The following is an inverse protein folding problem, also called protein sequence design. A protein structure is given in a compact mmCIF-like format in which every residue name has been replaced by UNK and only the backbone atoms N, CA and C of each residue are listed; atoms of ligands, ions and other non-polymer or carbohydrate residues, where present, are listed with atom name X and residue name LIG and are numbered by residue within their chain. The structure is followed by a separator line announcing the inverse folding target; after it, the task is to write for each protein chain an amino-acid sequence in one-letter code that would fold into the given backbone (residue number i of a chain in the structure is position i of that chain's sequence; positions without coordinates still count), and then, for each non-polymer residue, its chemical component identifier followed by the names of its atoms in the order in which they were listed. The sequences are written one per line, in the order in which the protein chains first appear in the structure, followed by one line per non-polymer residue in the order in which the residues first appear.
data_IF_933880400385
#
_entry.id   IF_933880400385
#
_cell.length_a   1.000
_cell.length_b   1.000
_cell.length_c   1.000
_cell.angle_alpha   90.00
_cell.angle_beta   90.00
_cell.angle_gamma   90.00
#
_symmetry.space_group_name_H-M   'P 1'
#
loop_
_entity.id
_entity.type
_entity.pdbx_description
1 polymer ?
#
# COMPACT_ATOMS: atom_id res chain seq x y z
N UNK A 1 20.58 80.53 0.43
CA UNK A 1 20.21 81.41 1.02
C UNK A 1 20.28 80.10 2.33
N UNK A 2 21.36 80.24 3.15
CA UNK A 2 21.27 79.93 4.43
C UNK A 2 21.43 78.23 4.44
N UNK A 3 22.21 77.76 4.48
CA UNK A 3 23.39 77.63 5.44
C UNK A 3 22.87 76.70 6.80
N UNK A 4 23.61 75.59 7.17
CA UNK A 4 23.93 75.32 8.74
C UNK A 4 23.61 74.35 9.17
N UNK A 5 24.76 72.84 9.14
CA UNK A 5 25.15 71.89 9.88
C UNK A 5 24.98 72.75 11.41
N UNK A 6 24.99 72.26 12.35
CA UNK A 6 26.26 71.49 13.45
C UNK A 6 25.66 70.52 14.22
N UNK A 7 26.42 69.50 14.56
CA UNK A 7 27.12 69.37 16.06
C UNK A 7 26.42 68.62 17.14
N UNK A 8 26.61 67.47 17.38
CA UNK A 8 26.58 67.00 18.89
C UNK A 8 26.76 67.51 20.10
N UNK A 9 25.90 67.09 21.07
CA UNK A 9 25.64 67.23 23.07
C UNK A 9 25.00 65.94 22.96
N UNK A 10 26.05 65.23 24.35
CA UNK A 10 25.67 64.37 25.39
C UNK A 10 25.74 65.59 26.26
N UNK A 11 25.74 65.52 27.62
CA UNK A 11 25.18 63.80 28.58
C UNK A 11 23.53 64.42 29.17
N UNK A 12 22.82 63.24 30.22
CA UNK A 12 21.94 63.55 30.89
C UNK A 12 21.17 62.10 31.03
N UNK A 13 22.29 61.61 31.94
CA UNK A 13 21.63 60.30 32.71
C UNK A 13 20.55 60.60 33.87
N UNK A 14 19.12 60.25 33.62
CA UNK A 14 18.36 60.39 34.81
C UNK A 14 18.17 58.68 35.05
N UNK A 15 18.75 57.86 35.96
CA UNK A 15 18.13 56.77 36.43
C UNK A 15 16.78 56.64 36.57
N UNK A 16 15.36 55.65 36.12
CA UNK A 16 14.50 55.45 36.57
C UNK A 16 14.34 53.81 35.57
N UNK A 17 14.53 53.07 36.50
CA UNK A 17 13.78 51.83 36.59
C UNK A 17 13.42 50.55 35.67
N UNK A 18 14.24 49.56 34.90
CA UNK A 18 14.17 48.72 34.18
C UNK A 18 13.29 47.65 34.61
N UNK A 19 11.93 47.22 35.32
CA UNK A 19 11.51 46.03 35.02
C UNK A 19 11.68 45.60 33.78
N UNK A 20 12.09 43.52 34.26
CA UNK A 20 12.63 42.58 33.57
C UNK A 20 12.08 42.42 32.16
N UNK A 21 13.07 41.87 31.61
CA UNK A 21 12.67 41.13 29.97
C UNK A 21 11.85 39.93 30.24
N UNK A 22 10.77 39.54 29.18
CA UNK A 22 10.31 38.57 29.39
C UNK A 22 11.08 37.61 28.58
N UNK A 23 11.68 36.34 28.92
CA UNK A 23 12.19 35.81 28.16
C UNK A 23 11.51 35.21 26.70
N UNK A 24 12.90 34.83 26.26
CA UNK A 24 12.65 34.90 24.81
C UNK A 24 11.97 33.40 24.84
N UNK A 25 10.22 32.94 24.46
CA UNK A 25 9.83 32.03 24.22
C UNK A 25 11.00 31.21 23.19
N UNK A 26 11.36 29.84 23.46
CA UNK A 26 11.66 29.08 22.75
C UNK A 26 11.24 28.72 21.52
N UNK A 27 11.62 29.36 19.93
CA UNK A 27 10.69 28.80 18.99
C UNK A 27 10.29 27.04 18.55
N UNK A 28 9.32 26.41 18.43
CA UNK A 28 8.99 24.97 18.44
C UNK A 28 9.71 24.61 17.65
N UNK A 29 10.72 23.79 18.10
CA UNK A 29 11.46 22.46 16.85
C UNK A 29 10.46 22.05 15.77
N UNK A 30 11.14 21.80 14.32
CA UNK A 30 10.10 20.74 13.92
C UNK A 30 9.96 19.49 14.03
N UNK A 31 8.34 19.11 14.24
CA UNK A 31 8.64 17.55 14.83
C UNK A 31 9.26 16.61 13.73
N UNK A 32 9.92 16.01 14.50
CA UNK A 32 10.63 14.61 13.72
C UNK A 32 9.53 13.75 12.75
N UNK A 33 9.02 13.77 11.66
CA UNK A 33 8.63 12.96 10.92
C UNK A 33 9.66 11.81 11.23
N UNK A 34 9.19 10.84 11.68
CA UNK A 34 9.67 9.45 11.79
C UNK A 34 9.01 8.67 10.45
N UNK A 35 10.04 8.91 9.30
CA UNK A 35 10.02 7.49 8.43
C UNK A 35 9.40 6.65 8.76
N UNK A 36 8.19 6.38 8.16
CA UNK A 36 7.15 4.84 8.33
C UNK A 36 7.87 4.17 7.97
N UNK A 37 8.54 2.96 8.90
CA UNK A 37 9.07 1.88 9.07
C UNK A 37 8.58 1.01 8.05
N UNK A 38 9.83 0.53 7.29
CA UNK A 38 9.01 0.08 5.50
C UNK A 38 8.36 -1.34 6.55
N UNK A 39 7.07 -1.88 6.09
CA UNK A 39 6.74 -3.24 6.36
C UNK A 39 7.53 -3.79 6.07
N UNK A 40 7.63 -5.33 6.82
CA UNK A 40 8.81 -5.94 6.83
C UNK A 40 8.32 -6.72 5.39
N UNK A 41 9.76 -6.75 4.05
CA UNK A 41 9.16 -7.36 2.83
C UNK A 41 8.77 -8.44 3.00
N UNK A 42 7.58 -8.83 2.56
CA UNK A 42 6.56 -10.38 2.39
C UNK A 42 7.52 -11.40 2.21
N UNK A 43 8.43 -11.72 2.40
CA UNK A 43 9.54 -12.34 2.58
C UNK A 43 9.87 -12.92 0.81
N UNK A 44 10.28 -11.32 0.24
CA UNK A 44 10.70 -11.74 -0.95
C UNK A 44 11.92 -12.09 -0.99
N UNK A 45 11.98 -13.36 -1.25
CA UNK A 45 13.59 -14.40 -1.11
C UNK A 45 14.55 -13.55 -1.99
N UNK A 46 15.27 -13.09 -1.58
CA UNK A 46 16.76 -12.50 -1.87
C UNK A 46 17.49 -14.20 -2.62
N UNK A 47 16.88 -13.83 -4.05
CA UNK A 47 17.13 -14.71 -4.92
C UNK A 47 18.39 -14.90 -5.82
N UNK A 48 19.45 -13.77 -5.60
CA UNK A 48 20.89 -12.83 -5.50
C UNK A 48 21.31 -13.14 -4.86
N UNK A 49 21.43 -14.02 -3.25
CA UNK A 49 22.15 -14.05 -2.58
C UNK A 49 21.86 -15.47 -1.69
N UNK A 50 23.42 -15.86 -0.96
CA UNK A 50 23.14 -17.06 -0.49
C UNK A 50 21.73 -17.12 0.72
N UNK A 51 20.85 -17.54 0.39
CA UNK A 51 19.59 -17.60 0.42
C UNK A 51 19.84 -18.77 1.39
N UNK A 52 19.46 -18.48 2.86
CA UNK A 52 19.28 -19.57 4.26
C UNK A 52 18.14 -20.19 4.01
N UNK A 53 18.68 -21.49 3.86
CA UNK A 53 17.26 -22.54 4.17
C UNK A 53 15.86 -21.95 3.94
N UNK A 54 15.86 -21.20 5.31
CA UNK A 54 14.91 -20.66 6.51
C UNK A 54 14.20 -19.36 5.68
N UNK A 55 14.51 -18.73 4.32
CA UNK A 55 13.60 -17.97 4.06
C UNK A 55 12.89 -18.84 2.85
N UNK A 56 13.42 -20.10 2.24
CA UNK A 56 12.08 -20.42 1.07
C UNK A 56 10.79 -20.53 1.62
N UNK A 57 9.77 -20.44 0.84
CA UNK A 57 8.47 -20.92 0.65
C UNK A 57 8.37 -22.58 1.40
N UNK A 58 7.06 -22.69 2.30
CA UNK A 58 7.42 -23.79 2.85
C UNK A 58 7.16 -25.19 2.21
N UNK A 59 6.80 -25.23 0.90
CA UNK A 59 6.98 -26.29 0.07
C UNK A 59 8.41 -26.88 -0.04
N UNK A 60 9.66 -26.01 0.24
CA UNK A 60 10.69 -26.34 -0.18
C UNK A 60 11.25 -27.64 1.14
N UNK A 61 11.01 -27.20 2.40
CA UNK A 61 10.63 -28.02 3.54
C UNK A 61 10.21 -29.87 2.95
N UNK A 62 9.52 -29.92 2.09
CA UNK A 62 8.61 -30.79 1.53
C UNK A 62 8.96 -31.95 0.51
N UNK A 63 8.85 -33.21 0.37
CA UNK A 63 9.66 -34.00 -0.49
C UNK A 63 9.36 -32.99 -2.75
N UNK A 64 10.90 -33.36 -2.99
CA UNK A 64 10.52 -33.14 -4.53
C UNK A 64 9.02 -33.71 -5.23
N UNK A 65 8.75 -34.71 -5.03
CA UNK A 65 7.21 -35.46 -5.83
C UNK A 65 5.97 -34.62 -4.67
N UNK A 66 5.81 -34.12 -3.52
CA UNK A 66 5.20 -33.52 -3.32
C UNK A 66 4.96 -32.03 -3.50
N UNK A 67 5.97 -31.96 -3.60
CA UNK A 67 6.27 -30.15 -4.09
C UNK A 67 5.39 -30.35 -5.70
N UNK A 68 5.71 -31.44 -6.31
CA UNK A 68 5.46 -31.51 -7.57
C UNK A 68 4.32 -31.35 -7.67
N UNK A 69 3.21 -32.12 -7.05
CA UNK A 69 1.58 -32.54 -6.73
C UNK A 69 0.98 -31.14 -6.90
N UNK A 70 1.74 -30.47 -5.98
CA UNK A 70 0.92 -28.83 -5.60
C UNK A 70 1.28 -28.11 -6.85
N UNK A 71 2.73 -28.01 -7.64
CA UNK A 71 2.56 -27.38 -8.60
C UNK A 71 1.59 -27.67 -9.93
N UNK A 72 1.44 -29.22 -9.98
CA UNK A 72 0.08 -29.64 -11.05
C UNK A 72 -1.07 -29.09 -10.90
N UNK A 73 -1.31 -29.29 -9.36
CA UNK A 73 -2.72 -28.73 -8.95
C UNK A 73 -3.04 -27.40 -9.35
N UNK A 74 -2.00 -26.66 -9.19
CA UNK A 74 -1.72 -25.10 -8.92
C UNK A 74 -1.84 -24.63 -10.83
N UNK A 75 -1.34 -25.52 -11.19
CA UNK A 75 -1.05 -24.75 -12.95
C UNK A 75 -2.29 -25.42 -13.43
N UNK A 76 -2.85 -26.42 -13.27
CA UNK A 76 -4.35 -27.19 -13.74
C UNK A 76 -5.33 -26.06 -13.33
N UNK A 77 -5.33 -25.43 -12.05
CA UNK A 77 -6.25 -24.44 -11.60
C UNK A 77 -6.45 -22.91 -12.52
N UNK A 78 -4.91 -22.47 -12.50
CA UNK A 78 -4.32 -21.04 -12.81
C UNK A 78 -4.29 -20.94 -14.69
N UNK A 79 -3.84 -21.95 -15.61
CA UNK A 79 -4.03 -21.67 -16.84
C UNK A 79 -4.84 -22.90 -17.46
N UNK A 80 -5.14 -23.76 -17.06
CA UNK A 80 -6.12 -25.17 -17.95
C UNK A 80 -7.35 -24.75 -16.91
N UNK A 81 -7.31 -23.68 -15.85
CA UNK A 81 -9.25 -23.49 -15.89
C UNK A 81 -9.83 -24.18 -15.38
N UNK A 82 -8.98 -25.81 -14.69
CA UNK A 82 -9.48 -26.41 -13.71
C UNK A 82 -10.31 -26.20 -12.50
N UNK A 83 -11.66 -26.38 -12.37
CA UNK A 83 -12.71 -26.18 -11.36
C UNK A 83 -11.76 -26.73 -10.16
N UNK A 84 -12.11 -25.93 -8.43
CA UNK A 84 -11.19 -26.04 -7.65
C UNK A 84 -11.41 -27.89 -7.26
N UNK A 85 -12.81 -27.96 -7.29
CA UNK A 85 -12.86 -29.17 -7.32
C UNK A 85 -11.77 -30.56 -7.43
N UNK A 86 -11.64 -30.34 -8.66
CA UNK A 86 -11.12 -31.22 -9.68
C UNK A 86 -9.40 -31.11 -9.76
N UNK A 87 -9.00 -29.78 -9.28
CA UNK A 87 -8.02 -29.78 -8.82
C UNK A 87 -7.01 -30.38 -7.49
N UNK A 88 -8.19 -30.00 -6.98
CA UNK A 88 -8.05 -30.86 -5.55
C UNK A 88 -7.86 -32.32 -5.24
N UNK A 89 -9.00 -32.83 -6.72
CA UNK A 89 -8.94 -34.09 -6.53
C UNK A 89 -7.70 -35.07 -6.97
N UNK A 90 -6.78 -34.37 -8.44
CA UNK A 90 -6.10 -34.65 -9.15
C UNK A 90 -4.80 -34.07 -8.18
N UNK A 91 -4.86 -33.79 -6.79
CA UNK A 91 -3.78 -33.29 -5.64
C UNK A 91 -3.90 -34.54 -4.93
N UNK A 92 -5.03 -35.05 -4.78
CA UNK A 92 -5.24 -36.04 -3.77
C UNK A 92 -4.46 -37.79 -4.20
N UNK A 93 -5.23 -37.69 -5.91
CA UNK A 93 -4.51 -39.05 -6.33
C UNK A 93 -3.13 -38.98 -6.41
N UNK A 94 -2.56 -38.15 -7.16
CA UNK A 94 -1.20 -37.77 -7.25
C UNK A 94 -0.47 -38.11 -5.53
N UNK A 95 -0.91 -37.50 -4.80
CA UNK A 95 -0.57 -37.76 -3.66
C UNK A 95 -0.76 -39.39 -3.14
N UNK A 96 -1.63 -40.22 -3.50
CA UNK A 96 -1.98 -41.50 -3.41
C UNK A 96 -1.30 -42.68 -3.95
N UNK A 97 -0.73 -42.34 -5.02
CA UNK A 97 0.39 -42.77 -5.81
C UNK A 97 1.68 -42.79 -4.85
N UNK A 98 2.25 -41.32 -4.26
CA UNK A 98 3.15 -41.19 -3.75
C UNK A 98 3.20 -41.94 -2.85
N UNK A 99 2.00 -42.33 -1.68
CA UNK A 99 1.66 -42.58 -0.58
C UNK A 99 1.60 -44.59 -1.08
N UNK A 100 1.48 -44.92 -2.27
CA UNK A 100 1.66 -46.55 -2.41
C UNK A 100 3.15 -46.50 -2.52
N UNK A 101 3.84 -45.57 -3.44
CA UNK A 101 5.29 -46.04 -3.80
C UNK A 101 6.20 -45.79 -2.72
N UNK A 102 5.70 -45.01 -1.42
CA UNK A 102 6.71 -44.91 -0.68
C UNK A 102 6.40 -45.39 0.62
N UNK A 103 5.42 -46.13 1.15
CA UNK A 103 4.54 -46.88 1.52
C UNK A 103 3.81 -45.98 3.07
N UNK A 104 4.02 -44.63 3.05
CA UNK A 104 3.39 -43.79 3.77
C UNK A 104 3.89 -42.53 3.90
N UNK A 105 2.98 -41.17 3.66
CA UNK A 105 3.21 -40.27 3.38
C UNK A 105 3.87 -39.18 4.42
N UNK A 106 5.04 -38.50 4.21
CA UNK A 106 5.87 -37.79 5.44
C UNK A 106 4.95 -36.93 6.05
N UNK A 107 4.87 -36.63 7.03
CA UNK A 107 4.38 -36.07 8.17
C UNK A 107 4.80 -34.39 8.97
N UNK A 108 6.23 -35.12 8.25
CA UNK A 108 6.84 -34.10 8.99
C UNK A 108 8.10 -33.31 7.68
N UNK A 109 8.30 -32.00 7.95
CA UNK A 109 7.86 -31.52 9.07
C UNK A 109 6.25 -31.16 9.47
N UNK A 110 5.48 -31.37 8.31
CA UNK A 110 4.44 -31.31 7.90
C UNK A 110 3.84 -32.49 7.54
N UNK A 111 1.82 -32.10 7.25
CA UNK A 111 1.36 -33.07 6.71
C UNK A 111 1.16 -32.81 5.18
N UNK A 112 1.03 -33.28 3.92
CA UNK A 112 0.92 -32.91 2.82
C UNK A 112 -0.25 -32.05 2.84
N UNK A 113 -0.38 -31.19 1.99
CA UNK A 113 -1.48 -30.26 1.51
C UNK A 113 -3.02 -31.02 0.66
N UNK A 114 -4.23 -31.34 0.88
CA UNK A 114 -5.04 -31.93 0.52
C UNK A 114 -5.97 -30.77 -0.16
N UNK A 115 -5.97 -29.43 -0.31
CA UNK A 115 -6.34 -28.42 -0.77
C UNK A 115 -5.75 -27.52 -1.52
N UNK A 116 -6.41 -27.30 -2.66
CA UNK A 116 -5.73 -26.11 -3.75
C UNK A 116 -5.37 -24.64 -2.75
N UNK A 117 -6.03 -24.29 -1.93
CA UNK A 117 -5.80 -23.12 -0.77
C UNK A 117 -4.73 -23.82 -0.66
N UNK A 118 -4.38 -24.64 0.44
CA UNK A 118 -2.79 -25.21 1.68
C UNK A 118 -1.73 -25.15 -0.20
N UNK A 119 -2.43 -25.71 -0.56
CA UNK A 119 -1.27 -26.30 -1.79
C UNK A 119 -0.76 -24.89 -2.56
N UNK A 120 -1.48 -23.58 -2.64
CA UNK A 120 -1.22 -21.87 -2.85
C UNK A 120 0.02 -21.46 -1.91
N UNK A 121 -0.51 -21.95 -0.48
CA UNK A 121 0.10 -21.18 0.59
C UNK A 121 1.40 -21.83 0.65
N UNK A 122 1.74 -23.16 0.10
CA UNK A 122 2.85 -24.08 0.40
C UNK A 122 4.31 -23.60 -0.51
N UNK A 123 3.49 -23.37 -1.54
CA UNK A 123 4.07 -22.39 -2.67
C UNK A 123 4.24 -21.46 -2.99
N UNK A 124 3.91 -20.69 -1.60
CA UNK A 124 3.99 -18.81 -1.63
C UNK A 124 3.33 -17.81 -2.61
N UNK A 125 2.14 -19.06 -3.36
CA UNK A 125 1.53 -18.53 -4.25
C UNK A 125 -0.59 -17.99 -3.78
N UNK A 126 -0.22 -17.42 -2.67
CA UNK A 126 -1.38 -17.63 -1.50
C UNK A 126 -1.64 -15.68 -2.34
N UNK A 127 -2.63 -15.46 -2.83
CA UNK A 127 -3.20 -14.43 -3.38
C UNK A 127 -3.58 -13.23 -2.59
N UNK A 128 -4.45 -14.20 -1.43
CA UNK A 128 -5.13 -13.44 0.04
C UNK A 128 -3.28 -12.70 0.98
N UNK A 129 -2.67 -13.57 0.78
CA UNK A 129 -0.96 -12.61 1.93
C UNK A 129 -0.96 -11.50 0.82
N UNK A 130 -1.25 -10.81 -0.10
CA UNK A 130 -1.32 -9.51 -0.80
C UNK A 130 -2.45 -8.53 -0.26
N UNK A 131 -3.88 -9.23 0.24
CA UNK A 131 -4.97 -8.60 0.29
C UNK A 131 -5.45 -8.65 1.67
N UNK A 132 -5.36 -7.18 2.43
CA UNK A 132 -5.84 -6.71 3.87
C UNK A 132 -7.14 -6.34 3.80
N UNK A 133 -7.96 -7.05 4.81
CA UNK A 133 -9.42 -6.55 4.98
C UNK A 133 -9.01 -5.22 6.26
N UNK A 134 -9.08 -3.86 6.00
CA UNK A 134 -8.86 -3.02 6.65
C UNK A 134 -10.23 -3.03 7.28
N UNK A 135 -10.36 -2.63 8.55
CA UNK A 135 -11.51 -2.48 9.57
C UNK A 135 -12.40 -1.36 8.96
N UNK A 136 -13.36 -0.70 8.58
CA UNK A 136 -13.48 0.90 8.46
C UNK A 136 -14.84 0.93 9.05
N UNK A 137 -15.10 1.92 9.84
CA UNK A 137 -16.31 2.92 10.14
C UNK A 137 -17.68 2.50 9.51
N UNK A 138 -18.60 1.92 10.10
CA UNK A 138 -19.81 1.65 9.10
C UNK A 138 -20.23 3.32 8.54
N UNK A 139 -19.96 4.41 9.00
CA UNK A 139 -20.86 5.79 8.32
C UNK A 139 -19.84 6.53 7.38
N UNK A 140 -18.69 6.97 8.05
CA UNK A 140 -17.40 7.79 7.99
C UNK A 140 -16.47 7.15 7.21
N UNK A 141 -16.18 5.66 6.91
CA UNK A 141 -15.70 4.86 6.18
C UNK A 141 -14.05 5.22 6.64
N UNK A 142 -13.59 5.88 7.86
CA UNK A 142 -12.43 6.05 8.77
C UNK A 142 -11.81 4.81 9.03
N UNK A 143 -10.53 4.55 8.13
CA UNK A 143 -9.81 2.97 8.66
C UNK A 143 -9.48 2.96 10.18
N UNK A 144 -9.49 1.45 10.64
CA UNK A 144 -8.92 1.64 12.15
C UNK A 144 -8.42 0.27 11.83
N UNK A 145 -6.67 0.35 12.85
CA UNK A 145 -5.92 -0.77 12.95
C UNK A 145 -6.57 -1.93 13.95
N UNK A 146 -5.88 -3.28 14.27
CA UNK A 146 -6.31 -3.87 14.95
C UNK A 146 -5.89 -3.65 16.34
N UNK A 147 -4.94 -3.09 16.61
CA UNK A 147 -4.56 -2.18 17.80
C UNK A 147 -5.18 -0.95 17.73
N UNK A 148 -5.89 -0.24 17.07
CA UNK A 148 -6.64 0.98 17.50
C UNK A 148 -8.06 0.26 17.85
N UNK A 149 -8.76 -0.43 17.23
CA UNK A 149 -9.96 -1.39 17.56
C UNK A 149 -9.78 -2.08 19.05
N UNK A 150 -8.61 -2.08 19.46
CA UNK A 150 -8.61 -2.90 20.84
C UNK A 150 -8.10 -1.90 22.02
N UNK A 151 -7.83 -0.90 21.33
CA UNK A 151 -7.33 0.20 22.50
C UNK A 151 -8.97 0.77 22.52
N UNK A 152 -10.09 0.92 21.50
CA UNK A 152 -11.33 1.88 21.93
C UNK A 152 -11.88 1.67 23.09
N UNK A 153 -12.68 2.45 23.91
CA UNK A 153 -13.40 2.38 24.88
C UNK A 153 -15.23 1.54 24.55
N UNK A 154 -15.20 2.62 23.51
CA UNK A 154 -16.70 1.77 22.90
C UNK A 154 -16.35 1.43 21.00
N UNK A 155 -17.64 0.91 20.95
CA UNK A 155 -17.71 0.34 19.11
C UNK A 155 -17.77 1.36 18.61
N UNK A 156 -18.22 2.78 19.16
CA UNK A 156 -17.99 4.09 18.22
C UNK A 156 -17.31 4.65 17.70
N UNK A 157 -17.45 5.17 16.69
CA UNK A 157 -16.25 5.90 15.96
C UNK A 157 -15.88 7.27 16.47
N UNK A 158 -14.29 7.46 16.43
CA UNK A 158 -13.49 7.98 17.26
C UNK A 158 -13.96 9.49 16.34
N UNK A 159 -14.60 9.80 15.06
CA UNK A 159 -14.49 10.78 14.14
C UNK A 159 -15.51 12.04 14.48
N UNK A 160 -15.15 13.15 14.75
CA UNK A 160 -15.91 14.10 14.95
C UNK A 160 -17.74 13.79 13.94
N UNK A 161 -18.54 14.33 15.38
CA UNK A 161 -19.75 13.87 14.81
C UNK A 161 -20.27 12.64 14.01
N UNK A 162 -19.85 11.60 14.26
CA UNK A 162 -19.95 10.45 13.27
C UNK A 162 -20.56 9.63 14.08
N UNK A 163 -21.78 9.42 13.66
CA UNK A 163 -22.36 8.58 14.38
C UNK A 163 -22.56 7.05 14.07
N UNK A 164 -21.33 6.46 13.23
CA UNK A 164 -21.26 5.46 12.87
C UNK A 164 -19.98 4.54 14.07
N UNK A 165 -20.11 2.89 13.72
CA UNK A 165 -19.42 1.75 14.62
C UNK A 165 -18.35 1.62 13.47
N UNK A 166 -17.56 0.91 14.71
CA UNK A 166 -16.43 0.56 13.99
C UNK A 166 -16.51 -1.20 14.03
N UNK A 167 -17.03 -1.53 15.65
CA UNK A 167 -16.80 -3.36 15.55
C UNK A 167 -18.06 -3.59 16.22
N UNK A 168 -18.35 -5.05 16.17
CA UNK A 168 -19.82 -5.83 16.73
C UNK A 168 -18.83 -6.71 17.87
N UNK A 169 -19.14 -7.00 19.14
CA UNK A 169 -19.17 -7.85 19.73
C UNK A 169 -19.62 -9.01 19.74
N UNK A 170 -18.92 -9.76 19.28
CA UNK A 170 -19.34 -11.41 19.28
C UNK A 170 -18.67 -12.15 20.31
N UNK A 171 -19.87 -13.38 21.35
CA UNK A 171 -19.05 -14.28 22.08
C UNK A 171 -18.02 -15.20 21.45
N UNK A 172 -17.07 -15.37 22.08
CA UNK A 172 -16.56 -16.50 21.62
C UNK A 172 -16.92 -17.82 21.91
N UNK A 173 -16.95 -18.59 20.31
CA UNK A 173 -17.59 -20.10 20.27
C UNK A 173 -16.74 -20.66 21.48
N UNK A 174 -17.62 -21.28 22.78
CA UNK A 174 -16.81 -22.38 23.51
C UNK A 174 -15.93 -23.36 22.76
N UNK A 175 -14.23 -23.21 22.51
CA UNK A 175 -13.45 -23.81 22.13
C UNK A 175 -13.28 -25.15 23.31
N UNK A 176 -12.65 -25.89 23.81
CA UNK A 176 -12.01 -26.63 24.73
C UNK A 176 -11.78 -25.76 25.82
N UNK A 177 -12.00 -25.64 27.06
CA UNK A 177 -11.87 -24.79 27.92
C UNK A 177 -10.39 -24.81 28.29
N UNK A 178 -9.71 -23.63 28.37
CA UNK A 178 -8.12 -23.65 28.90
C UNK A 178 -8.30 -22.68 29.85
N UNK A 179 -8.01 -23.83 30.81
CA UNK A 179 -7.91 -23.98 32.30
C UNK A 179 -7.51 -22.20 32.62
N UNK A 180 -8.56 -21.38 33.37
CA UNK A 180 -8.06 -20.29 33.47
C UNK A 180 -8.50 -19.15 32.57
N UNK A 181 -9.20 -19.36 31.56
CA UNK A 181 -9.85 -18.54 30.71
C UNK A 181 -11.25 -18.08 30.61
N UNK A 182 -11.69 -16.96 31.37
CA UNK A 182 -12.68 -16.42 31.61
C UNK A 182 -14.23 -16.81 30.57
N UNK A 183 -15.33 -17.83 31.21
CA UNK A 183 -16.10 -18.29 30.06
C UNK A 183 -16.92 -16.96 29.99
N UNK A 184 -16.97 -16.46 29.28
CA UNK A 184 -17.79 -15.42 28.79
C UNK A 184 -17.11 -14.06 27.89
N UNK A 185 -15.58 -14.45 27.65
CA UNK A 185 -14.65 -13.52 26.70
C UNK A 185 -15.52 -13.09 25.39
N UNK A 186 -15.78 -12.07 25.06
CA UNK A 186 -16.34 -11.35 23.81
C UNK A 186 -14.97 -10.84 22.73
N UNK A 187 -15.17 -11.19 21.66
CA UNK A 187 -14.40 -11.20 20.36
C UNK A 187 -14.79 -10.01 19.61
N UNK A 188 -14.27 -8.84 19.39
CA UNK A 188 -14.49 -7.44 18.93
C UNK A 188 -14.37 -7.82 17.78
N UNK A 189 -14.98 -7.80 16.53
CA UNK A 189 -15.01 -8.20 15.00
C UNK A 189 -15.48 -7.20 14.17
N UNK A 190 -14.27 -6.31 13.49
CA UNK A 190 -14.83 -5.20 12.69
C UNK A 190 -16.59 -5.48 11.98
N UNK A 191 -17.44 -4.22 12.25
CA UNK A 191 -18.44 -3.70 11.71
C UNK A 191 -18.50 -3.96 10.50
N UNK A 192 -17.93 -3.03 9.56
CA UNK A 192 -17.60 -3.03 8.08
C UNK A 192 -15.99 -3.41 8.14
N UNK A 193 -15.76 -3.81 6.81
CA UNK A 193 -14.38 -3.91 6.34
C UNK A 193 -14.26 -3.83 5.02
N UNK A 194 -13.13 -3.23 4.33
CA UNK A 194 -12.76 -3.11 2.75
C UNK A 194 -11.71 -3.70 2.69
N UNK A 195 -11.57 -4.13 1.30
CA UNK A 195 -10.61 -5.01 0.78
C UNK A 195 -9.38 -3.96 0.17
N UNK A 196 -8.29 -4.26 0.38
CA UNK A 196 -7.02 -3.25 0.54
C UNK A 196 -5.91 -4.21 0.39
N UNK A 197 -5.08 -3.54 -0.94
CA UNK A 197 -4.05 -4.35 -1.36
C UNK A 197 -3.03 -3.30 -1.53
N UNK A 198 -2.00 -3.83 -0.44
CA UNK A 198 -0.75 -2.64 0.01
C UNK A 198 -0.02 -2.83 -1.45
N UNK A 199 0.13 -1.29 -1.79
CA UNK A 199 1.21 -1.43 -3.02
C UNK A 199 2.32 -1.77 -2.99
N UNK A 200 2.59 -1.48 -1.93
CA UNK A 200 4.49 -1.29 -0.81
C UNK A 200 4.35 -3.31 -1.37
N UNK A 201 3.53 -3.97 -1.16
CA UNK A 201 3.39 -5.18 -0.90
C UNK A 201 3.67 -6.21 -1.64
N UNK A 202 3.14 -5.15 -3.17
CA UNK A 202 2.76 -5.89 -4.62
C UNK A 202 3.63 -5.36 -5.38
N UNK A 203 4.15 -3.66 -5.40
CA UNK A 203 5.34 -3.42 -6.10
C UNK A 203 6.79 -4.63 -6.40
N UNK A 204 6.90 -5.53 -5.45
CA UNK A 204 8.53 -6.40 -5.77
C UNK A 204 7.45 -7.29 -6.55
N UNK A 205 6.31 -7.46 -6.85
CA UNK A 205 6.06 -8.87 -7.65
C UNK A 205 5.89 -7.69 -9.20
N UNK A 206 5.59 -6.74 -9.27
CA UNK A 206 5.82 -6.07 -10.88
C UNK A 206 7.55 -5.86 -10.99
N UNK A 207 8.13 -5.90 -10.51
CA UNK A 207 9.70 -5.66 -10.35
C UNK A 207 10.08 -6.71 -10.75
N UNK A 208 9.77 -8.19 -10.51
CA UNK A 208 10.40 -9.34 -10.34
C UNK A 208 10.02 -9.71 -11.73
N UNK A 209 8.97 -9.16 -12.66
CA UNK A 209 8.33 -9.84 -14.07
C UNK A 209 9.21 -8.77 -15.11
N UNK A 210 10.12 -9.88 -15.56
CA UNK A 210 11.30 -9.49 -16.79
C UNK A 210 10.41 -8.40 -17.66
N UNK A 211 9.43 -9.17 -18.28
CA UNK A 211 8.49 -8.77 -19.20
C UNK A 211 8.09 -7.02 -18.97
N UNK A 212 7.79 -7.33 -17.79
CA UNK A 212 7.45 -5.56 -16.66
C UNK A 212 8.18 -4.64 -16.89
N UNK A 213 9.82 -4.80 -16.47
CA UNK A 213 10.72 -4.35 -16.33
C UNK A 213 11.13 -3.67 -17.58
N UNK A 214 11.26 -4.56 -18.67
CA UNK A 214 11.57 -4.18 -20.43
C UNK A 214 10.17 -3.43 -20.81
N UNK A 215 9.38 -3.51 -20.14
CA UNK A 215 8.07 -2.83 -20.77
C UNK A 215 8.66 -1.50 -20.05
N UNK A 216 9.10 -1.01 -19.45
CA UNK A 216 9.09 0.15 -18.88
C UNK A 216 9.92 1.23 -19.47
N UNK A 217 9.49 2.15 -19.64
CA UNK A 217 10.58 3.21 -20.35
C UNK A 217 11.26 4.26 -19.29
N UNK A 218 12.65 3.22 -19.55
CA UNK A 218 13.68 3.42 -18.67
C UNK A 218 14.99 4.69 -18.81
N UNK A 219 14.36 5.22 -20.14
CA UNK A 219 15.16 6.14 -21.03
C UNK A 219 15.29 7.41 -19.84
N UNK A 220 16.65 7.24 -19.45
CA UNK A 220 17.75 8.39 -18.51
C UNK A 220 18.36 8.88 -19.14
N UNK A 221 17.43 9.95 -19.43
CA UNK A 221 17.83 11.40 -20.90
C UNK A 221 19.27 11.27 -21.06
N UNK A 222 19.66 10.72 -22.44
CA UNK A 222 20.86 11.02 -22.78
C UNK A 222 20.68 11.44 -24.22
N UNK A 223 19.21 11.84 -24.87
CA UNK A 223 18.81 12.58 -25.44
C UNK A 223 17.81 13.45 -25.36
N UNK A 224 18.03 15.19 -25.67
CA UNK A 224 17.08 15.96 -25.32
C UNK A 224 15.21 15.35 -26.16
N UNK A 225 14.29 15.53 -24.82
CA UNK A 225 13.19 15.33 -25.05
C UNK A 225 12.70 15.77 -26.46
N UNK A 226 11.75 15.09 -27.39
CA UNK A 226 11.24 16.00 -28.63
C UNK A 226 10.08 16.61 -28.05
N UNK A 227 10.36 18.06 -28.12
CA UNK A 227 9.25 18.71 -28.21
C UNK A 227 8.23 18.85 -28.97
N UNK A 228 6.97 18.43 -28.74
CA UNK A 228 5.81 18.31 -29.75
C UNK A 228 5.90 19.98 -30.19
N UNK A 229 5.43 20.07 -31.79
CA UNK A 229 4.84 21.38 -32.21
C UNK A 229 3.68 21.68 -31.46
N UNK A 230 3.32 22.95 -31.07
CA UNK A 230 1.57 23.31 -30.70
C UNK A 230 0.89 22.44 -31.27
N UNK A 231 0.25 21.90 -32.82
CA UNK A 231 -0.80 22.13 -33.81
C UNK A 231 -0.04 20.24 -33.77
N UNK A 232 0.79 19.78 -32.72
CA UNK A 232 0.55 18.34 -33.17
C UNK A 232 0.42 17.73 -32.03
N UNK A 233 -0.34 16.64 -32.33
CA UNK A 233 -1.21 15.93 -30.78
C UNK A 233 -0.74 14.83 -30.38
N UNK A 234 -0.67 14.72 -28.90
CA UNK A 234 0.26 13.93 -28.20
C UNK A 234 -0.49 12.47 -28.31
N UNK A 235 -0.30 11.48 -28.87
CA UNK A 235 -0.30 10.24 -28.52
C UNK A 235 -0.22 9.21 -26.96
N UNK A 236 0.58 9.39 -26.57
CA UNK A 236 0.96 8.95 -25.18
C UNK A 236 1.00 10.16 -24.00
N UNK A 237 0.62 9.72 -22.70
CA UNK A 237 1.06 10.76 -21.72
C UNK A 237 2.73 10.84 -21.54
N UNK A 238 3.03 9.74 -22.18
CA UNK A 238 5.06 10.13 -22.45
C UNK A 238 5.07 11.31 -22.86
N UNK A 239 4.65 12.02 -23.77
CA UNK A 239 4.90 12.73 -24.67
C UNK A 239 4.52 14.36 -24.15
N UNK A 240 4.06 14.27 -22.84
CA UNK A 240 3.54 15.53 -22.46
C UNK A 240 4.72 16.07 -21.75
N UNK A 241 4.94 17.49 -22.01
CA UNK A 241 6.53 17.82 -21.06
C UNK A 241 6.32 17.96 -19.95
N UNK A 242 4.82 17.78 -19.41
CA UNK A 242 4.63 18.14 -17.71
C UNK A 242 5.40 16.56 -17.00
N UNK A 243 4.50 15.54 -17.71
CA UNK A 243 5.36 14.19 -17.45
C UNK A 243 7.15 14.38 -17.23
N UNK A 244 7.54 14.54 -18.65
CA UNK A 244 9.09 14.92 -18.31
C UNK A 244 9.84 15.54 -17.70
N UNK A 245 8.92 16.76 -17.01
CA UNK A 245 9.39 17.37 -16.85
C UNK A 245 9.32 17.76 -14.91
N UNK A 246 8.43 16.56 -14.36
CA UNK A 246 8.06 15.97 -13.18
C UNK A 246 9.38 16.39 -12.39
N UNK A 247 9.34 16.79 -11.48
CA UNK A 247 10.53 16.93 -10.53
C UNK A 247 10.38 16.08 -9.24
N UNK A 248 11.19 15.25 -8.90
CA UNK A 248 10.82 14.37 -7.61
C UNK A 248 11.76 14.74 -6.37
N UNK A 249 12.24 15.59 -6.46
CA UNK A 249 13.15 17.00 -5.24
C UNK A 249 12.09 17.53 -4.39
N UNK A 250 11.43 17.86 -4.41
CA UNK A 250 10.36 18.37 -3.72
C UNK A 250 8.58 17.91 -2.67
N UNK A 251 8.56 18.79 -1.59
CA UNK A 251 7.49 18.40 -0.86
C UNK A 251 6.43 19.74 -1.23
N UNK A 252 5.30 19.12 -0.88
CA UNK A 252 4.08 20.01 -0.43
C UNK A 252 3.94 20.31 0.61
N UNK A 253 4.05 21.83 0.75
CA UNK A 253 3.87 22.68 1.72
C UNK A 253 2.43 23.21 1.96
N UNK A 254 1.58 23.10 2.98
CA UNK A 254 1.03 24.42 3.29
C UNK A 254 1.01 25.23 3.97
N UNK A 255 0.94 26.63 3.36
CA UNK A 255 1.46 28.00 3.91
C UNK A 255 0.34 28.01 5.38
N UNK A 256 0.98 29.35 5.97
CA UNK A 256 -0.02 29.76 7.06
C UNK A 256 -1.48 30.00 6.53
N UNK A 257 -1.34 30.58 5.48
CA UNK A 257 -2.56 31.12 4.73
C UNK A 257 -3.40 30.64 3.88
N UNK A 258 -2.84 29.02 4.17
CA UNK A 258 -4.02 27.78 3.34
C UNK A 258 -3.20 27.66 1.82
N UNK A 259 -2.51 28.39 1.67
CA UNK A 259 -1.97 28.01 0.00
C UNK A 259 -0.83 27.33 0.27
N UNK A 260 -0.57 26.69 -1.12
CA UNK A 260 0.09 25.71 -0.95
C UNK A 260 1.74 25.55 -2.25
N UNK A 261 2.23 25.66 -1.63
CA UNK A 261 3.77 25.37 -2.52
C UNK A 261 4.31 24.07 -2.58
N UNK A 262 4.85 23.82 -3.68
CA UNK A 262 5.75 22.70 -3.76
C UNK A 262 7.28 23.08 -3.50
N UNK A 263 8.07 22.82 -2.02
CA UNK A 263 8.88 23.40 -1.75
C UNK A 263 10.29 22.10 -1.93
N UNK A 264 11.78 22.35 -2.13
CA UNK A 264 12.49 21.22 -2.47
C UNK A 264 13.00 20.82 -0.91
N UNK A 265 13.01 19.30 -0.95
CA UNK A 265 13.46 19.04 0.38
C UNK A 265 14.47 18.28 0.01
N UNK A 266 14.50 17.42 -0.78
CA UNK A 266 16.05 16.22 -1.10
C UNK A 266 17.63 17.68 -0.94
N UNK A 267 18.47 17.19 -0.67
CA UNK A 267 19.60 17.74 -0.68
C UNK A 267 20.28 17.33 -2.34
N UNK A 268 20.75 18.13 -2.85
CA UNK A 268 21.52 17.23 -3.98
C UNK A 268 21.21 17.97 -5.19
N UNK A 269 21.41 17.22 -6.69
CA UNK A 269 21.30 17.83 -8.36
C UNK A 269 19.83 17.44 -7.80
N UNK A 270 19.27 18.10 -8.89
CA UNK A 270 16.99 17.66 -9.02
C UNK A 270 17.25 16.64 -9.85
N UNK A 271 16.57 15.87 -9.82
CA UNK A 271 16.29 15.02 -10.11
C UNK A 271 14.55 15.05 -11.00
N UNK A 272 14.39 14.69 -12.35
CA UNK A 272 13.32 14.36 -12.81
C UNK A 272 13.06 13.09 -12.47
N UNK A 273 11.74 12.17 -12.90
CA UNK A 273 10.90 11.38 -13.11
C UNK A 273 11.75 10.34 -14.02
N UNK A 274 12.30 11.42 -15.18
CA UNK A 274 13.35 9.80 -15.57
C UNK A 274 14.28 10.20 -15.67
N UNK A 275 15.12 10.94 -15.13
CA UNK A 275 16.52 10.72 -14.85
C UNK A 275 16.32 10.00 -13.68
N UNK A 276 15.57 9.22 -12.93
CA UNK A 276 15.91 7.90 -12.22
C UNK A 276 15.06 6.76 -12.87
N UNK A 277 16.29 5.98 -12.81
CA UNK A 277 16.12 4.17 -13.77
C UNK A 277 14.95 4.08 -13.48
N UNK A 278 13.94 3.96 -11.97
CA UNK A 278 12.88 3.35 -12.01
C UNK A 278 11.84 4.00 -11.56
N UNK A 279 12.02 5.52 -11.61
CA UNK A 279 10.92 6.77 -11.25
C UNK A 279 9.67 6.06 -11.35
N UNK A 280 8.92 6.17 -10.75
CA UNK A 280 7.14 5.29 -11.15
C UNK A 280 6.06 6.32 -11.18
N UNK A 281 5.62 6.65 -11.99
CA UNK A 281 4.48 7.39 -12.24
C UNK A 281 3.14 6.88 -11.76
N UNK A 282 2.47 7.05 -11.52
CA UNK A 282 0.49 6.73 -10.96
C UNK A 282 -0.49 7.14 -11.28
N UNK A 283 -1.25 6.67 -12.19
CA UNK A 283 -2.53 7.20 -12.78
C UNK A 283 -3.57 6.03 -11.85
N UNK A 284 -4.37 7.17 -10.93
CA UNK A 284 -5.36 6.95 -9.90
C UNK A 284 -6.75 6.91 -10.86
N UNK A 285 -7.03 5.48 -10.98
CA UNK A 285 -8.63 5.44 -11.79
C UNK A 285 -9.73 4.69 -10.38
N UNK A 286 -10.96 5.77 -10.56
CA UNK A 286 -11.44 5.32 -9.65
C UNK A 286 -12.72 5.35 -10.27
N UNK A 287 -13.67 3.69 -10.44
CA UNK A 287 -15.11 3.33 -10.60
C UNK A 287 -15.97 2.96 -9.70
N UNK A 288 -17.09 2.87 -10.37
CA UNK A 288 -18.58 1.86 -9.63
C UNK A 288 -19.14 1.28 -10.59
N UNK A 289 -19.60 0.24 -9.82
CA UNK A 289 -20.22 -0.93 -10.60
C UNK A 289 -21.44 -1.42 -9.28
N UNK A 290 -22.65 -1.98 -10.25
CA UNK A 290 -23.78 -2.71 -10.03
C UNK A 290 -23.20 -4.15 -9.38
N UNK A 291 -23.28 -4.25 -8.25
CA UNK A 291 -22.31 -5.90 -8.35
C UNK A 291 -23.74 -6.75 -8.51
N UNK A 292 -25.24 -6.70 -8.30
CA UNK A 292 -26.25 -7.58 -8.25
C UNK A 292 -27.27 -7.04 -9.08
N UNK A 293 -27.40 -7.84 -10.26
CA UNK A 293 -28.74 -7.54 -10.96
C UNK A 293 -30.66 -7.09 -10.64
N UNK A 294 -31.07 -6.18 -10.37
CA UNK A 294 -32.06 -6.11 -10.24
C UNK A 294 -32.58 -5.05 -8.35
N UNK A 295 -30.97 -5.16 -8.01
CA UNK A 295 -31.01 -4.42 -6.11
C UNK A 295 -29.49 -3.83 -6.73
N UNK A 296 -29.64 -2.24 -6.16
CA UNK A 296 -29.29 -1.39 -6.03
C UNK A 296 -27.84 -1.47 -4.98
N UNK A 297 -27.07 -2.06 -5.52
CA UNK A 297 -25.70 -2.12 -4.52
C UNK A 297 -24.56 -1.99 -5.73
N UNK A 298 -23.98 -0.50 -5.20
CA UNK A 298 -23.09 -0.18 -6.16
C UNK A 298 -21.94 -0.60 -4.93
N UNK A 299 -20.80 -0.97 -5.76
CA UNK A 299 -19.42 -1.17 -5.30
C UNK A 299 -18.23 -0.12 -5.98
N UNK A 300 -17.43 -0.12 -5.33
CA UNK A 300 -16.17 0.79 -6.15
C UNK A 300 -15.07 0.62 -6.45
N UNK A 301 -14.71 0.87 -6.83
CA UNK A 301 -12.58 0.15 -7.12
C UNK A 301 -11.85 0.96 -7.39
N UNK A 302 -10.56 1.51 -6.76
CA UNK A 302 -9.44 2.11 -7.17
C UNK A 302 -8.59 1.36 -7.50
N UNK A 303 -7.72 1.65 -8.99
CA UNK A 303 -6.88 1.14 -9.77
C UNK A 303 -5.67 1.96 -9.59
N UNK A 304 -4.24 1.31 -9.79
CA UNK A 304 -3.31 2.06 -9.74
C UNK A 304 -3.00 1.91 -11.19
N UNK A 305 -2.50 2.21 -12.34
CA UNK A 305 -1.38 2.28 -13.59
C UNK A 305 -0.17 2.97 -13.57
N UNK A 306 0.38 1.70 -13.95
CA UNK A 306 2.07 2.67 -13.95
C UNK A 306 2.62 2.92 -15.19
N UNK A 307 2.16 4.50 -15.36
CA UNK A 307 2.31 5.62 -16.55
C UNK A 307 3.61 5.21 -17.50
N UNK A 308 4.49 4.74 -16.68
CA UNK A 308 5.71 4.67 -17.32
C UNK A 308 6.32 3.24 -18.07
N UNK A 309 4.66 2.42 -18.14
CA UNK A 309 4.66 1.50 -18.84
C UNK A 309 4.42 2.23 -20.20
N UNK A 310 5.10 1.34 -21.29
CA UNK A 310 4.86 1.51 -22.54
C UNK A 310 3.38 1.37 -22.94
N UNK A 311 2.74 2.12 -23.89
CA UNK A 311 1.10 2.24 -24.17
C UNK A 311 0.57 0.77 -24.40
N UNK A 312 1.09 0.44 -25.14
CA UNK A 312 0.61 -1.24 -25.44
C UNK A 312 0.18 -2.39 -24.41
N UNK A 313 0.64 -1.95 -22.88
CA UNK A 313 0.85 -3.18 -22.02
C UNK A 313 0.16 -2.60 -20.92
N UNK A 314 0.57 -1.01 -20.76
CA UNK A 314 -0.31 0.03 -19.70
C UNK A 314 -1.09 -0.83 -18.86
N UNK A 315 -2.33 -0.88 -19.60
CA UNK A 315 -3.81 -1.30 -19.27
C UNK A 315 -4.12 -2.59 -19.36
N UNK A 316 -3.45 -3.25 -19.51
CA UNK A 316 -3.33 -4.69 -19.25
C UNK A 316 -3.60 -5.26 -18.48
N UNK A 317 -4.35 -6.37 -17.75
CA UNK A 317 -5.11 -6.91 -16.62
C UNK A 317 -3.77 -6.96 -15.48
N UNK A 318 -2.54 -7.73 -15.91
CA UNK A 318 -1.48 -7.73 -15.03
C UNK A 318 -0.69 -7.11 -14.91
N UNK A 319 -0.77 -5.97 -15.19
CA UNK A 319 -0.11 -4.36 -15.63
C UNK A 319 -1.10 -3.48 -14.21
N UNK A 320 -2.31 -3.87 -14.22
CA UNK A 320 -3.26 -2.44 -13.22
C UNK A 320 -3.54 -3.44 -12.01
N UNK A 321 -2.88 -2.05 -10.98
CA UNK A 321 -3.21 -2.65 -9.36
C UNK A 321 -4.53 -2.43 -8.90
N UNK A 322 -5.69 -3.66 -8.54
CA UNK A 322 -6.88 -2.93 -7.94
C UNK A 322 -5.78 -2.68 -6.00
N UNK A 323 -6.13 -1.28 -6.16
CA UNK A 323 -5.42 -0.81 -4.64
C UNK A 323 -6.49 -1.07 -3.50
N UNK A 324 -7.43 -1.03 -3.88
CA UNK A 324 -8.66 -0.59 -2.95
C UNK A 324 -10.01 -1.06 -3.64
N UNK A 325 -11.31 -1.79 -2.83
CA UNK A 325 -12.49 -2.27 -3.20
C UNK A 325 -13.08 -1.39 -2.13
N UNK A 326 -14.12 -0.26 -2.52
CA UNK A 326 -14.60 0.66 -1.83
C UNK A 326 -15.97 0.03 -1.68
N UNK A 327 -16.36 0.05 -0.52
CA UNK A 327 -17.79 -1.03 0.18
C UNK A 327 -18.86 -0.22 -0.21
N UNK A 328 -19.98 -0.74 -0.85
CA UNK A 328 -21.41 -0.60 -1.32
C UNK A 328 -21.71 -0.21 0.03
N UNK A 329 -23.44 0.24 0.22
CA UNK A 329 -24.14 -0.22 -1.46
C UNK A 329 -24.35 1.09 -2.51
N UNK A 330 -23.75 2.68 -1.86
CA UNK A 330 -23.67 3.82 -2.54
C UNK A 330 -22.40 4.08 -3.24
N UNK A 331 -22.28 4.67 -3.56
CA UNK A 331 -21.36 6.00 -3.62
C UNK A 331 -20.66 6.55 -2.55
N UNK A 332 -19.75 6.83 -2.06
CA UNK A 332 -19.28 7.64 -0.95
C UNK A 332 -19.30 8.94 -1.15
N UNK A 333 -19.25 9.63 0.09
CA UNK A 333 -18.78 11.08 -0.21
C UNK A 333 -17.95 11.28 -0.70
N UNK A 334 -17.37 12.78 -0.77
CA UNK A 334 -15.92 13.23 -0.72
C UNK A 334 -15.10 12.66 0.86
N UNK A 335 -15.90 13.30 1.72
CA UNK A 335 -14.99 12.87 3.11
C UNK A 335 -14.73 11.30 3.28
N UNK A 336 -15.78 10.43 2.59
CA UNK A 336 -15.67 8.94 2.64
C UNK A 336 -14.34 8.53 1.83
N UNK A 337 -14.41 9.33 0.88
CA UNK A 337 -13.60 9.01 -0.17
C UNK A 337 -12.22 9.02 0.66
N UNK A 338 -11.54 10.42 1.15
CA UNK A 338 -10.62 10.98 1.98
C UNK A 338 -9.88 9.50 2.49
N UNK A 339 -10.93 9.19 3.35
CA UNK A 339 -10.72 8.09 4.79
C UNK A 339 -9.87 6.81 4.17
N UNK A 340 -11.29 6.44 3.11
CA UNK A 340 -10.69 5.62 2.44
C UNK A 340 -9.32 5.31 1.49
N UNK A 341 -8.98 5.87 0.80
CA UNK A 341 -7.72 6.35 0.27
C UNK A 341 -6.61 7.00 1.15
N UNK A 342 -6.61 7.06 2.64
CA UNK A 342 -5.64 7.35 3.75
C UNK A 342 -4.50 6.30 3.08
N UNK A 343 -4.52 4.97 3.69
CA UNK A 343 -3.70 4.16 3.51
C UNK A 343 -2.69 3.86 2.30
N UNK A 344 -3.95 4.31 1.08
CA UNK A 344 -3.04 4.23 -0.13
C UNK A 344 -2.17 5.87 -0.28
N UNK A 345 -2.52 6.96 0.32
CA UNK A 345 -2.02 8.23 0.07
C UNK A 345 -0.11 7.88 0.86
N UNK A 346 -0.53 6.72 2.33
CA UNK A 346 0.73 6.81 3.08
C UNK A 346 1.89 5.77 2.39
N UNK A 347 1.21 5.28 1.62
CA UNK A 347 2.00 4.06 1.15
C UNK A 347 2.94 5.03 -0.67
N UNK A 348 2.21 6.15 -0.80
CA UNK A 348 2.92 6.61 -1.96
C UNK A 348 3.82 7.34 -1.52
N UNK A 349 3.35 8.53 -0.43
CA UNK A 349 4.46 9.26 0.32
C UNK A 349 5.75 8.62 0.70
N UNK A 350 5.71 7.39 1.34
CA UNK A 350 6.87 6.49 1.32
C UNK A 350 7.62 6.15 0.24
N UNK A 351 7.10 5.30 -1.07
CA UNK A 351 7.51 5.77 -2.26
C UNK A 351 8.20 6.65 -2.83
N UNK A 352 7.68 8.44 -2.49
CA UNK A 352 7.56 9.31 -3.14
C UNK A 352 8.80 9.83 -2.16
N UNK A 353 9.22 9.37 -0.85
CA UNK A 353 10.28 9.59 -0.27
C UNK A 353 11.33 9.13 -0.55
N UNK A 354 11.49 8.44 -1.59
CA UNK A 354 12.64 7.37 -2.36
C UNK A 354 12.93 6.41 -0.93
N UNK A 355 12.23 5.42 -1.31
CA UNK A 355 12.17 4.42 -0.88
C UNK A 355 13.83 3.41 -0.95
#
# INVERSE_FOLDING_TARGET
MLDDEPAFAEPGDSSLDAPASPAASPSPEPSHDVAPTLPEPPALCDLTGDANWSTLVPAFEELPAIRLAYLHCVLANVFEHSPILDAERRLTDELTIINLCLGMLPNTPRKPARSLVTARRRLGLNVNDYIELKAVCTKCFKVFSTDEIAALNSPECTESKCPGRVYNETRKRSGPAIPGEEDGAFKRVPAKVAAYAPLLKALPRYFLRKEFVEDLDTSTHTEPPRTLAEHEPMYDLQDAEAYRSTVLDHARTILQDGSVQDVKVFSGAQRTLRSVRYGQSFTINIDWFGVTEGRPHSVGAVYLTFNNLHRSVRYLQRNVHLLLVIPGPHEPSLEQLNHMLEPGVQELKIIYSGL
#
